data_IF_763654322275
#
_entry.id   IF_763654322275
#
_cell.length_a   1.000
_cell.length_b   1.000
_cell.length_c   1.000
_cell.angle_alpha   90.00
_cell.angle_beta   90.00
_cell.angle_gamma   90.00
#
_symmetry.space_group_name_H-M   'P 1'
#
loop_
_entity.id
_entity.type
_entity.pdbx_description
1 polymer ?
#
# COMPACT_ATOMS: atom_id res chain seq x y z
N UNK A 1 -30.26 -4.14 -39.44
CA UNK A 1 -30.95 -3.62 -37.81
C UNK A 1 -30.48 -4.33 -36.18
N UNK A 2 -29.01 -4.34 -36.36
CA UNK A 2 -28.73 -4.79 -35.62
C UNK A 2 -27.45 -4.37 -34.82
N UNK A 3 -27.54 -3.14 -34.47
CA UNK A 3 -26.07 -2.30 -34.21
C UNK A 3 -25.66 -1.19 -33.05
N UNK A 4 -26.92 -1.17 -32.15
CA UNK A 4 -26.95 -0.44 -31.54
C UNK A 4 -26.61 -0.91 -29.79
N UNK A 5 -26.52 -2.91 -29.22
CA UNK A 5 -26.32 -2.83 -27.99
C UNK A 5 -25.26 -2.73 -27.55
N UNK A 6 -24.27 -2.30 -27.99
CA UNK A 6 -22.94 -3.16 -27.18
C UNK A 6 -22.32 -1.62 -26.29
N UNK A 7 -22.52 -0.22 -27.01
CA UNK A 7 -21.86 0.44 -25.68
C UNK A 7 -22.96 1.32 -24.66
N UNK A 8 -23.92 0.41 -24.20
CA UNK A 8 -24.14 1.00 -22.85
C UNK A 8 -24.33 0.30 -21.28
N UNK A 9 -23.65 -0.72 -21.26
CA UNK A 9 -23.13 -2.12 -21.02
C UNK A 9 -22.07 -1.91 -19.35
N UNK A 10 -21.12 -1.05 -20.11
CA UNK A 10 -19.72 -0.59 -19.48
C UNK A 10 -20.28 0.84 -18.61
N UNK A 11 -20.95 1.32 -18.77
CA UNK A 11 -21.19 2.58 -17.37
C UNK A 11 -21.78 2.24 -16.66
N UNK A 12 -22.75 1.37 -16.77
CA UNK A 12 -24.01 0.83 -14.82
C UNK A 12 -23.52 0.26 -13.92
N UNK A 13 -22.08 -0.11 -14.08
CA UNK A 13 -21.66 -0.75 -13.04
C UNK A 13 -21.06 0.23 -11.51
N UNK A 14 -20.62 0.86 -12.38
CA UNK A 14 -20.26 2.19 -11.18
C UNK A 14 -21.00 2.98 -10.62
N UNK A 15 -22.75 2.49 -10.35
CA UNK A 15 -23.42 3.35 -9.85
C UNK A 15 -24.07 2.30 -8.71
N UNK A 16 -23.74 1.21 -8.42
CA UNK A 16 -24.48 0.18 -7.60
C UNK A 16 -23.49 -0.30 -6.29
N UNK A 17 -22.33 0.66 -5.66
CA UNK A 17 -21.48 0.81 -4.89
C UNK A 17 -21.75 1.55 -3.99
N UNK A 18 -22.66 2.09 -3.98
CA UNK A 18 -23.19 3.10 -2.55
C UNK A 18 -24.14 3.39 -1.36
N UNK A 19 -24.25 1.99 -1.12
CA UNK A 19 -25.39 1.50 -0.40
C UNK A 19 -25.72 1.05 0.69
N UNK A 20 -23.97 0.02 0.99
CA UNK A 20 -24.17 -0.48 2.40
C UNK A 20 -23.47 -0.33 3.26
N UNK A 21 -24.19 0.02 4.38
CA UNK A 21 -23.75 0.64 5.77
C UNK A 21 -22.05 -0.38 6.52
N UNK A 22 -21.81 0.29 7.18
CA UNK A 22 -20.24 -0.16 7.65
C UNK A 22 -20.38 -0.85 8.47
N UNK A 23 -21.21 -1.33 8.97
CA UNK A 23 -21.14 -2.44 10.26
C UNK A 23 -20.31 -3.87 10.21
N UNK A 24 -20.41 -4.20 8.78
CA UNK A 24 -19.52 -5.60 8.72
C UNK A 24 -18.74 -5.87 8.07
N UNK A 25 -17.40 -4.51 7.85
CA UNK A 25 -16.20 -4.49 6.98
C UNK A 25 -14.96 -5.13 7.67
N UNK A 26 -15.01 -5.86 8.81
CA UNK A 26 -14.10 -6.65 9.49
C UNK A 26 -13.89 -8.15 9.01
N UNK A 27 -14.90 -8.65 7.80
CA UNK A 27 -14.10 -10.15 7.79
C UNK A 27 -13.45 -10.26 6.50
N UNK A 28 -13.48 -9.43 5.72
CA UNK A 28 -12.75 -9.51 4.60
C UNK A 28 -11.52 -8.78 4.57
N UNK A 29 -10.47 -9.63 3.84
CA UNK A 29 -9.44 -9.22 3.53
C UNK A 29 -9.20 -8.11 2.84
N UNK A 30 -10.19 -7.65 2.38
CA UNK A 30 -10.26 -6.39 1.05
C UNK A 30 -10.65 -5.47 2.10
N UNK A 31 -9.96 -3.96 1.71
CA UNK A 31 -10.62 -2.79 1.98
C UNK A 31 -11.36 -2.57 0.97
N UNK A 32 -12.31 -1.44 1.06
CA UNK A 32 -13.33 -0.48 0.39
C UNK A 32 -11.36 0.43 -0.32
N UNK A 33 -12.55 0.84 -1.69
CA UNK A 33 -11.87 2.02 -2.30
C UNK A 33 -12.05 3.20 -1.16
N UNK A 34 -10.67 3.93 -1.14
CA UNK A 34 -10.75 4.97 -0.06
C UNK A 34 -9.07 5.75 -0.75
N UNK A 35 -9.47 7.17 -0.18
CA UNK A 35 -8.25 8.02 -1.02
C UNK A 35 -8.52 8.41 -2.36
N UNK A 36 -6.91 9.43 -3.15
CA UNK A 36 -7.29 9.96 -4.00
C UNK A 36 -7.28 9.10 -5.16
N UNK A 37 -7.59 9.27 -6.37
CA UNK A 37 -7.73 8.28 -7.69
C UNK A 37 -6.40 8.71 -8.40
N UNK A 38 -5.83 8.30 -9.37
CA UNK A 38 -5.19 7.96 -10.08
C UNK A 38 -5.37 7.54 -11.41
N UNK A 39 -5.05 7.83 -13.07
CA UNK A 39 -5.39 7.05 -13.85
C UNK A 39 -4.08 6.31 -14.45
N UNK A 40 -4.53 5.51 -15.19
CA UNK A 40 -3.09 4.84 -16.23
C UNK A 40 -3.61 4.71 -17.29
N UNK A 41 -2.96 4.50 -18.38
CA UNK A 41 -2.81 3.64 -19.24
C UNK A 41 -1.46 3.06 -19.77
N UNK A 42 -1.56 1.62 -20.58
CA UNK A 42 -0.61 0.40 -21.08
C UNK A 42 -0.80 -0.28 -22.28
N UNK A 43 0.55 -0.36 -22.17
CA UNK A 43 0.52 -1.70 -23.69
C UNK A 43 0.90 -2.87 -22.63
N UNK A 44 0.15 -3.88 -23.46
CA UNK A 44 0.93 -5.10 -22.96
C UNK A 44 1.22 -6.10 -23.99
N UNK A 45 2.08 -7.48 -23.57
CA UNK A 45 2.31 -8.61 -24.76
C UNK A 45 2.89 -9.42 -23.81
N UNK A 46 2.43 -10.61 -24.58
CA UNK A 46 3.04 -11.89 -23.92
C UNK A 46 2.44 -13.13 -24.80
N UNK A 47 3.02 -14.16 -23.74
CA UNK A 47 2.23 -15.38 -23.98
C UNK A 47 1.01 -15.96 -23.94
N UNK A 48 0.62 -16.90 -24.78
CA UNK A 48 -0.40 -17.72 -25.16
C UNK A 48 -0.78 -18.82 -25.34
N UNK A 49 -1.44 -19.76 -24.69
CA UNK A 49 -1.70 -21.08 -25.22
C UNK A 49 -3.24 -21.49 -24.81
N UNK A 50 -3.48 -21.93 -25.85
CA UNK A 50 -5.28 -22.53 -25.65
C UNK A 50 -5.26 -23.84 -26.06
N UNK A 51 -6.25 -24.31 -24.63
CA UNK A 51 -6.35 -25.68 -24.30
C UNK A 51 -6.87 -26.56 -25.59
N UNK A 52 -7.06 -27.94 -25.50
CA UNK A 52 -7.12 -28.71 -26.42
C UNK A 52 -8.81 -28.10 -27.15
N UNK A 53 -9.48 -27.51 -28.03
CA UNK A 53 -11.02 -27.43 -27.86
C UNK A 53 -11.31 -28.56 -28.38
N UNK A 54 -12.79 -29.16 -27.78
CA UNK A 54 -13.76 -29.96 -27.42
C UNK A 54 -15.18 -29.80 -28.49
N UNK A 55 -14.90 -30.04 -29.36
CA UNK A 55 -16.65 -29.24 -30.22
C UNK A 55 -16.94 -30.52 -31.09
N UNK A 56 -17.92 -29.85 -31.70
CA UNK A 56 -19.11 -31.19 -32.44
C UNK A 56 -19.67 -30.36 -33.80
N UNK A 57 -20.03 -30.89 -34.94
CA UNK A 57 -20.52 -30.62 -35.74
C UNK A 57 -22.24 -30.86 -35.56
N UNK A 58 -22.80 -29.95 -35.23
CA UNK A 58 -24.39 -30.20 -34.63
C UNK A 58 -25.55 -30.80 -35.77
N UNK A 59 -25.81 -32.20 -35.20
CA UNK A 59 -26.67 -32.77 -35.91
C UNK A 59 -26.38 -33.95 -36.87
N UNK A 60 -24.58 -33.96 -36.63
CA UNK A 60 -24.34 -35.03 -37.17
C UNK A 60 -23.70 -36.03 -36.49
N UNK A 61 -23.37 -36.08 -35.02
CA UNK A 61 -22.95 -37.30 -34.14
C UNK A 61 -21.25 -37.29 -34.13
N UNK A 62 -20.54 -35.83 -35.83
CA UNK A 62 -19.24 -35.78 -35.77
C UNK A 62 -18.49 -35.34 -34.21
N UNK A 63 -17.67 -35.04 -33.54
CA UNK A 63 -16.78 -34.56 -32.65
C UNK A 63 -15.75 -34.30 -33.53
N UNK A 64 -15.35 -32.79 -32.58
CA UNK A 64 -14.02 -32.42 -33.68
C UNK A 64 -12.87 -32.14 -31.94
N UNK A 65 -12.12 -32.46 -32.15
CA UNK A 65 -10.88 -32.27 -30.88
C UNK A 65 -9.53 -31.37 -32.21
N UNK A 66 -9.91 -29.80 -31.97
CA UNK A 66 -8.25 -29.32 -32.38
C UNK A 66 -7.55 -28.88 -31.45
N UNK A 67 -6.10 -29.01 -31.38
CA UNK A 67 -5.18 -28.91 -30.73
C UNK A 67 -4.27 -27.28 -31.65
N UNK A 68 -3.91 -26.67 -30.33
CA UNK A 68 -2.97 -25.52 -30.84
C UNK A 68 -1.73 -25.66 -30.85
N UNK A 69 -0.71 -25.12 -31.03
CA UNK A 69 0.20 -24.17 -30.33
C UNK A 69 0.45 -23.03 -29.86
N UNK A 70 1.40 -22.83 -29.27
CA UNK A 70 1.14 -21.31 -28.61
C UNK A 70 1.36 -20.76 -29.48
N UNK A 71 1.30 -19.61 -28.99
CA UNK A 71 1.11 -18.38 -29.65
C UNK A 71 1.56 -16.82 -28.81
N UNK A 72 0.65 -15.68 -29.32
CA UNK A 72 1.28 -14.47 -28.71
C UNK A 72 -0.61 -13.67 -28.47
N UNK A 73 0.15 -12.94 -27.83
CA UNK A 73 -1.29 -11.64 -27.22
C UNK A 73 0.09 -10.48 -27.08
N UNK A 74 -1.49 -9.16 -27.73
CA UNK A 74 -0.94 -8.05 -27.84
C UNK A 74 -1.88 -7.09 -27.17
N UNK A 75 -1.91 -5.85 -26.24
CA UNK A 75 -2.75 -5.20 -26.19
C UNK A 75 -2.46 -3.95 -25.62
N UNK A 76 -3.62 -3.32 -25.13
CA UNK A 76 -3.56 -2.25 -24.20
C UNK A 76 -4.70 -1.90 -23.14
N UNK A 77 -4.14 -1.40 -22.19
CA UNK A 77 -5.46 -0.89 -21.39
C UNK A 77 -4.93 0.48 -20.62
N UNK A 78 -6.41 0.44 -19.82
CA UNK A 78 -6.54 1.95 -19.25
C UNK A 78 -7.36 1.97 -18.66
N UNK A 79 -7.19 2.49 -16.96
CA UNK A 79 -7.78 2.17 -15.51
C UNK A 79 -7.25 3.29 -14.88
N UNK A 80 -8.53 3.17 -13.86
CA UNK A 80 -8.26 3.95 -12.69
C UNK A 80 -7.80 3.58 -11.51
N UNK A 81 -7.10 3.83 -10.35
CA UNK A 81 -6.43 3.28 -9.41
C UNK A 81 -7.00 3.81 -8.20
N UNK A 82 -7.70 3.40 -7.47
CA UNK A 82 -8.44 4.10 -6.19
C UNK A 82 -8.36 2.81 -4.87
N UNK A 83 -6.89 3.37 -4.03
CA UNK A 83 -6.55 2.57 -2.91
C UNK A 83 -6.08 1.52 -3.47
N UNK A 84 -6.19 0.26 -2.97
CA UNK A 84 -6.25 -0.98 -3.28
C UNK A 84 -6.88 -1.46 -4.37
N UNK A 85 -8.18 -0.93 -5.25
CA UNK A 85 -8.71 -1.05 -5.90
C UNK A 85 -8.10 -0.35 -7.42
N UNK A 86 -7.84 -1.38 -8.74
CA UNK A 86 -8.13 -1.48 -9.96
C UNK A 86 -9.08 -1.45 -10.90
N UNK A 87 -10.11 -0.14 -11.72
CA UNK A 87 -10.86 -0.66 -12.71
C UNK A 87 -10.39 -0.32 -14.03
N UNK A 88 -10.07 -1.64 -14.89
CA UNK A 88 -9.43 -1.47 -15.77
C UNK A 88 -10.16 -1.58 -17.36
N UNK A 89 -10.21 -1.17 -18.16
CA UNK A 89 -10.88 -1.63 -19.78
C UNK A 89 -9.34 -2.42 -20.60
N UNK A 90 -9.61 -2.82 -20.60
CA UNK A 90 -8.65 -4.31 -21.85
C UNK A 90 -9.14 -4.47 -23.27
N UNK A 91 -8.17 -4.12 -23.83
CA UNK A 91 -8.36 -4.43 -25.30
C UNK A 91 -6.88 -5.34 -25.34
N UNK A 92 -7.07 -6.75 -25.67
CA UNK A 92 -6.33 -7.80 -26.27
C UNK A 92 -6.39 -8.60 -27.52
N UNK A 93 -5.52 -8.81 -28.58
CA UNK A 93 -5.17 -9.63 -29.73
C UNK A 93 -4.95 -10.61 -29.15
N UNK A 94 -4.85 -11.57 -29.66
CA UNK A 94 -4.36 -13.25 -29.53
C UNK A 94 -4.47 -13.72 -30.77
N UNK A 95 -3.03 -14.74 -30.89
CA UNK A 95 -3.03 -15.73 -31.94
C UNK A 95 -2.67 -16.98 -31.70
N UNK A 96 -2.91 -17.74 -32.13
CA UNK A 96 -2.22 -19.83 -31.90
C UNK A 96 -3.29 -20.17 -33.14
N UNK A 97 -1.88 -20.95 -33.72
CA UNK A 97 -1.99 -21.56 -34.57
C UNK A 97 -2.54 -23.01 -34.34
N UNK A 98 -3.34 -23.89 -35.36
CA UNK A 98 -4.18 -25.60 -35.77
C UNK A 98 -2.45 -25.91 -35.31
N UNK A 99 -2.72 -27.05 -34.54
CA UNK A 99 -1.32 -27.92 -35.12
C UNK A 99 -2.14 -29.16 -35.49
N UNK A 100 -3.51 -29.60 -35.11
CA UNK A 100 -3.52 -30.64 -35.37
C UNK A 100 -5.48 -31.09 -35.44
N UNK A 101 -5.97 -31.53 -35.82
CA UNK A 101 -7.42 -32.34 -35.63
C UNK A 101 -7.54 -33.46 -35.40
N UNK A 102 -8.85 -33.87 -34.44
CA UNK A 102 -9.46 -35.28 -34.03
C UNK A 102 -11.03 -35.12 -34.51
N UNK A 103 -10.72 -35.84 -35.76
CA UNK A 103 -12.73 -36.42 -35.79
C UNK A 103 -12.86 -37.60 -35.06
N UNK A 104 -14.16 -37.45 -34.52
CA UNK A 104 -15.02 -38.74 -33.68
C UNK A 104 -16.17 -39.01 -34.48
N UNK A 105 -16.55 -40.18 -33.95
CA UNK A 105 -17.88 -40.70 -34.63
C UNK A 105 -17.63 -40.36 -36.26
N UNK A 106 -16.51 -40.82 -37.05
CA UNK A 106 -16.92 -40.91 -38.52
C UNK A 106 -17.82 -42.17 -39.09
N UNK A 107 -18.24 -41.73 -40.30
CA UNK A 107 -19.34 -43.10 -40.53
C UNK A 107 -18.07 -44.12 -41.48
N UNK A 108 -19.00 -45.55 -41.12
CA UNK A 108 -17.93 -46.73 -41.41
C UNK A 108 -17.46 -46.78 -43.05
N UNK A 109 -17.84 -45.56 -44.13
CA UNK A 109 -17.32 -45.81 -44.83
C UNK A 109 -15.78 -45.00 -45.26
N UNK A 110 -15.60 -44.18 -43.92
CA UNK A 110 -14.69 -43.59 -43.77
C UNK A 110 -13.26 -43.75 -43.06
N UNK A 111 -13.79 -45.12 -42.32
CA UNK A 111 -13.21 -45.72 -41.66
C UNK A 111 -12.57 -47.31 -41.95
N UNK A 112 -12.71 -47.83 -43.11
CA UNK A 112 -12.54 -49.21 -43.12
C UNK A 112 -13.37 -50.34 -42.99
N UNK A 113 -14.85 -49.56 -42.84
CA UNK A 113 -16.24 -51.05 -42.64
C UNK A 113 -16.67 -50.52 -40.74
N UNK A 114 -15.88 -49.94 -39.73
CA UNK A 114 -15.90 -49.55 -38.60
C UNK A 114 -16.79 -48.36 -38.28
N UNK A 115 -17.53 -47.99 -37.95
CA UNK A 115 -18.41 -46.92 -37.74
C UNK A 115 -18.12 -46.04 -36.36
N UNK A 116 -17.68 -45.26 -35.90
CA UNK A 116 -17.75 -44.37 -35.04
C UNK A 116 -15.97 -44.13 -34.33
N UNK A 117 -15.07 -44.54 -35.53
CA UNK A 117 -13.99 -44.91 -35.33
C UNK A 117 -13.30 -42.92 -35.50
N UNK A 118 -12.38 -43.21 -35.16
CA UNK A 118 -11.30 -41.38 -34.94
C UNK A 118 -10.22 -41.24 -35.99
N UNK A 119 -10.40 -40.04 -36.52
CA UNK A 119 -8.69 -40.15 -37.39
C UNK A 119 -8.55 -38.59 -36.90
N UNK A 120 -6.92 -38.75 -36.84
CA UNK A 120 -5.81 -37.21 -36.50
C UNK A 120 -5.54 -36.95 -37.27
N UNK A 121 -5.33 -35.80 -38.11
CA UNK A 121 -4.52 -35.64 -38.91
C UNK A 121 -3.96 -33.74 -38.25
N UNK A 122 -2.93 -33.60 -39.14
CA UNK A 122 -2.65 -32.57 -39.18
C UNK A 122 -3.53 -31.27 -39.69
N UNK A 123 -3.54 -30.49 -39.04
CA UNK A 123 -4.08 -29.03 -39.36
C UNK A 123 -3.01 -27.82 -39.46
N UNK A 124 -3.90 -27.25 -40.51
CA UNK A 124 -3.05 -25.94 -40.72
C UNK A 124 -4.48 -24.44 -40.96
N UNK A 125 -3.94 -23.39 -40.15
CA UNK A 125 -5.34 -22.51 -39.34
C UNK A 125 -4.64 -21.71 -38.43
N UNK A 126 -5.56 -20.95 -37.80
CA UNK A 126 -5.13 -19.97 -37.00
C UNK A 126 -6.47 -20.09 -36.09
N UNK A 127 -6.52 -19.58 -34.97
CA UNK A 127 -7.46 -18.99 -34.14
C UNK A 127 -7.19 -17.67 -33.44
N UNK A 128 -7.84 -16.72 -33.99
CA UNK A 128 -7.51 -15.34 -33.12
C UNK A 128 -8.85 -14.85 -32.55
N UNK A 129 -8.33 -14.11 -31.69
CA UNK A 129 -9.35 -13.61 -30.34
C UNK A 129 -9.31 -12.22 -29.86
N UNK A 130 -9.96 -11.57 -30.18
CA UNK A 130 -10.27 -10.19 -29.75
C UNK A 130 -10.82 -9.91 -28.43
N UNK A 131 -9.77 -9.63 -27.79
CA UNK A 131 -11.10 -9.45 -26.05
C UNK A 131 -11.24 -8.05 -25.26
N UNK A 132 -12.09 -7.25 -25.25
CA UNK A 132 -12.75 -6.59 -25.07
C UNK A 132 -13.05 -6.74 -23.53
N UNK A 133 -12.51 -6.35 -22.41
CA UNK A 133 -12.85 -7.25 -21.22
C UNK A 133 -12.95 -5.73 -20.30
N UNK A 134 -13.87 -6.00 -19.02
CA UNK A 134 -13.65 -5.31 -18.03
C UNK A 134 -13.51 -5.58 -16.72
N UNK A 135 -12.41 -4.88 -15.95
CA UNK A 135 -11.32 -6.01 -15.23
C UNK A 135 -11.63 -5.17 -13.85
N UNK A 136 -11.97 -6.32 -12.51
CA UNK A 136 -11.68 -5.52 -11.42
C UNK A 136 -10.32 -6.24 -10.51
N UNK A 137 -9.60 -5.51 -10.52
CA UNK A 137 -8.26 -5.85 -9.85
C UNK A 137 -8.15 -5.13 -8.38
N UNK A 138 -7.65 -6.22 -7.23
CA UNK A 138 -7.04 -5.51 -5.65
C UNK A 138 -5.80 -6.19 -5.98
N UNK A 139 -4.96 -5.00 -5.50
CA UNK A 139 -3.14 -5.24 -5.28
C UNK A 139 -3.24 -5.23 -3.70
N UNK A 140 -2.41 -5.77 -2.88
CA UNK A 140 -2.06 -6.03 -1.80
C UNK A 140 -0.81 -5.83 -1.33
N UNK A 141 -0.83 -3.89 -0.91
CA UNK A 141 0.37 -3.15 -0.62
C UNK A 141 0.49 -3.50 0.85
N UNK A 142 0.08 -4.63 1.25
CA UNK A 142 1.16 -5.47 3.03
C UNK A 142 1.87 -6.05 3.34
N UNK A 143 3.05 -6.06 2.24
CA UNK A 143 4.34 -6.83 2.21
C UNK A 143 5.23 -6.23 2.44
N UNK A 144 5.82 -5.37 3.49
CA UNK A 144 6.68 -4.96 4.24
C UNK A 144 7.74 -5.44 3.60
N UNK A 145 9.09 -5.08 2.53
CA UNK A 145 9.86 -6.31 2.55
C UNK A 145 10.11 -7.44 1.31
N UNK A 146 9.20 -6.76 0.08
CA UNK A 146 9.36 -7.34 -1.38
C UNK A 146 9.74 -6.23 -2.41
N UNK A 147 10.65 -5.69 -2.30
CA UNK A 147 11.18 -4.68 -2.83
C UNK A 147 10.24 -3.62 -4.00
N UNK A 148 9.38 -3.44 -2.88
CA UNK A 148 8.46 -3.10 -3.99
C UNK A 148 7.53 -3.39 -4.73
N UNK A 149 7.11 -4.72 -4.83
CA UNK A 149 6.20 -5.83 -5.77
C UNK A 149 5.60 -5.82 -4.77
N UNK A 150 3.65 -5.50 -5.56
CA UNK A 150 3.03 -5.82 -5.06
C UNK A 150 1.72 -7.15 -5.83
N UNK A 151 1.92 -7.85 -4.88
CA UNK A 151 0.88 -8.85 -5.45
C UNK A 151 -0.31 -8.65 -6.09
N UNK A 152 -1.17 -8.98 -6.91
CA UNK A 152 -2.82 -8.66 -6.84
C UNK A 152 -3.53 -9.89 -7.56
N UNK A 153 -4.47 -9.82 -6.96
CA UNK A 153 -5.65 -10.75 -7.87
C UNK A 153 -7.02 -9.81 -8.85
N UNK A 154 -7.48 -10.80 -9.65
CA UNK A 154 -8.74 -9.51 -9.89
C UNK A 154 -9.21 -10.45 -10.73
N UNK A 155 -10.59 -10.35 -11.56
CA UNK A 155 -11.35 -10.71 -12.25
C UNK A 155 -12.00 -10.05 -13.52
N UNK A 156 -12.27 -10.28 -14.72
CA UNK A 156 -12.53 -9.53 -16.01
C UNK A 156 -14.21 -10.20 -15.95
N UNK A 157 -14.87 -9.44 -17.08
CA UNK A 157 -16.08 -9.77 -17.66
C UNK A 157 -16.28 -8.94 -19.15
N UNK A 158 -16.32 -9.53 -20.27
CA UNK A 158 -16.69 -8.71 -21.21
C UNK A 158 -16.93 -9.27 -22.97
N UNK A 159 -16.70 -9.01 -24.00
CA UNK A 159 -16.65 -9.72 -25.15
C UNK A 159 -15.63 -9.94 -25.64
N UNK A 160 -15.26 -11.71 -26.10
CA UNK A 160 -14.63 -11.81 -26.78
C UNK A 160 -14.89 -12.16 -28.43
N UNK A 161 -14.33 -11.51 -29.63
CA UNK A 161 -14.58 -12.02 -31.03
C UNK A 161 -13.60 -13.33 -31.07
N UNK A 162 -13.96 -14.30 -31.63
CA UNK A 162 -13.13 -15.22 -32.04
C UNK A 162 -13.52 -15.55 -33.63
N UNK A 163 -12.00 -15.16 -34.25
CA UNK A 163 -11.86 -15.80 -36.07
C UNK A 163 -11.26 -17.35 -36.06
N UNK A 164 -11.95 -18.30 -36.12
CA UNK A 164 -11.72 -19.57 -36.23
C UNK A 164 -11.26 -19.52 -37.78
N UNK A 165 -10.40 -20.75 -37.67
CA UNK A 165 -9.67 -20.95 -39.77
C UNK A 165 -9.10 -22.43 -39.34
N UNK A 166 -10.02 -23.09 -39.55
CA UNK A 166 -9.36 -24.40 -39.77
C UNK A 166 -9.46 -25.21 -41.15
N UNK A 167 -8.42 -25.62 -41.33
CA UNK A 167 -7.45 -27.06 -42.78
C UNK A 167 -6.72 -27.58 -42.04
N UNK A 168 -7.88 -29.15 -42.31
CA UNK A 168 -7.06 -30.33 -41.65
C UNK A 168 -6.15 -30.29 -43.71
N UNK A 169 -5.13 -30.76 -42.99
CA UNK A 169 -4.26 -31.67 -44.00
C UNK A 169 -5.01 -32.14 -45.25
N UNK A 170 -4.83 -32.35 -46.17
CA UNK A 170 -5.57 -32.92 -47.28
C UNK A 170 -7.02 -32.73 -47.44
N UNK A 171 -7.71 -31.90 -46.84
CA UNK A 171 -9.01 -31.44 -46.65
C UNK A 171 -8.79 -29.61 -47.16
N UNK A 172 -9.73 -28.67 -47.97
CA UNK A 172 -10.10 -27.65 -47.80
C UNK A 172 -10.24 -26.82 -46.57
N UNK A 173 -9.95 -25.79 -46.40
CA UNK A 173 -10.90 -24.87 -45.41
C UNK A 173 -12.30 -25.13 -45.08
N UNK A 174 -12.56 -25.66 -43.90
CA UNK A 174 -14.21 -26.69 -43.39
C UNK A 174 -14.81 -25.22 -42.34
N UNK A 175 -13.74 -25.33 -41.69
CA UNK A 175 -14.23 -23.48 -40.82
C UNK A 175 -13.28 -22.46 -41.30
N UNK A 176 -14.49 -21.16 -41.48
CA UNK A 176 -13.81 -20.19 -41.77
C UNK A 176 -15.02 -18.98 -40.74
N UNK A 177 -15.34 -18.40 -40.02
CA UNK A 177 -16.05 -17.79 -39.19
C UNK A 177 -15.93 -16.89 -38.26
N UNK A 178 -16.24 -16.14 -37.86
CA UNK A 178 -15.97 -15.21 -36.76
C UNK A 178 -17.07 -14.82 -35.86
N UNK A 179 -16.85 -15.38 -34.43
CA UNK A 179 -18.14 -15.11 -33.77
C UNK A 179 -17.74 -14.03 -32.27
N UNK A 180 -18.89 -13.72 -31.64
CA UNK A 180 -18.57 -12.68 -30.54
C UNK A 180 -19.36 -13.67 -29.33
N UNK A 181 -18.56 -13.62 -28.23
CA UNK A 181 -19.03 -14.55 -26.97
C UNK A 181 -19.14 -13.39 -26.05
N UNK A 182 -19.88 -14.03 -24.35
CA UNK A 182 -19.31 -13.60 -23.40
C UNK A 182 -18.47 -14.25 -22.60
N UNK A 183 -17.35 -13.40 -22.55
CA UNK A 183 -16.07 -13.59 -21.87
C UNK A 183 -16.44 -13.62 -20.47
N UNK A 184 -15.28 -14.44 -19.67
CA UNK A 184 -14.39 -13.64 -18.07
C UNK A 184 -13.19 -14.69 -18.16
N UNK A 185 -12.90 -13.68 -17.10
CA UNK A 185 -11.22 -14.13 -16.77
C UNK A 185 -10.57 -13.46 -15.34
N UNK A 186 -10.25 -15.07 -15.10
CA UNK A 186 -9.29 -14.20 -14.00
C UNK A 186 -7.99 -14.04 -14.02
N UNK A 187 -7.55 -13.25 -13.08
CA UNK A 187 -6.28 -12.65 -13.18
C UNK A 187 -5.26 -12.75 -11.45
N UNK A 188 -4.16 -13.28 -11.89
CA UNK A 188 -3.57 -13.31 -10.32
C UNK A 188 -1.39 -12.92 -11.18
N UNK A 189 -1.67 -11.70 -10.34
CA UNK A 189 0.20 -11.02 -10.86
C UNK A 189 0.75 -10.43 -9.83
N UNK A 190 1.71 -9.89 -10.10
CA UNK A 190 2.99 -9.07 -9.48
C UNK A 190 3.16 -7.76 -10.84
N UNK A 191 3.09 -6.77 -9.60
CA UNK A 191 2.94 -5.17 -9.43
C UNK A 191 4.47 -4.55 -8.99
N UNK A 192 5.65 -4.12 -9.94
CA UNK A 192 6.29 -3.26 -9.24
C UNK A 192 6.09 -1.70 -10.01
N UNK A 193 6.10 -1.26 -8.86
CA UNK A 193 6.41 0.69 -9.25
C UNK A 193 7.85 0.92 -9.70
N UNK A 194 8.33 1.44 -11.36
CA UNK A 194 9.42 1.57 -11.21
C UNK A 194 9.69 3.03 -10.90
N UNK A 195 8.67 3.76 -10.82
CA UNK A 195 8.95 5.15 -10.29
C UNK A 195 7.12 5.90 -9.95
N UNK A 196 6.88 6.55 -9.49
CA UNK A 196 5.75 6.87 -9.28
C UNK A 196 5.07 7.09 -10.64
N UNK A 197 5.42 7.15 -11.82
CA UNK A 197 4.57 7.08 -13.59
C UNK A 197 4.66 6.11 -13.84
N UNK A 198 5.42 5.03 -14.04
CA UNK A 198 5.53 4.13 -15.25
C UNK A 198 5.66 2.51 -13.91
N UNK A 199 4.76 1.87 -13.92
CA UNK A 199 3.97 0.76 -13.72
C UNK A 199 4.41 -0.56 -14.94
N UNK A 200 5.49 -1.42 -14.00
CA UNK A 200 5.16 -2.98 -14.69
C UNK A 200 4.60 -3.68 -14.23
N UNK A 201 3.25 -4.32 -15.07
CA UNK A 201 2.93 -5.82 -14.25
C UNK A 201 3.37 -6.82 -15.01
N UNK A 202 3.48 -7.91 -14.25
CA UNK A 202 3.18 -9.36 -15.11
C UNK A 202 2.57 -10.20 -14.04
N UNK A 203 1.48 -10.37 -15.25
CA UNK A 203 0.03 -11.23 -14.62
C UNK A 203 -0.29 -12.89 -15.60
N UNK A 204 -0.46 -13.35 -15.32
CA UNK A 204 -1.32 -15.07 -15.32
C UNK A 204 -2.83 -14.15 -15.24
N UNK A 205 -3.30 -14.88 -17.21
CA UNK A 205 -4.46 -14.89 -16.97
C UNK A 205 -5.19 -15.56 -17.67
N UNK A 206 -6.50 -16.47 -17.10
CA UNK A 206 -7.24 -17.51 -17.21
C UNK A 206 -8.31 -16.41 -18.21
N UNK A 207 -9.02 -16.84 -19.43
CA UNK A 207 -9.57 -16.70 -19.65
C UNK A 207 -10.77 -17.70 -20.46
N UNK A 208 -12.08 -17.59 -20.38
CA UNK A 208 -12.92 -18.63 -20.96
C UNK A 208 -14.31 -17.38 -21.48
N UNK A 209 -15.04 -18.49 -22.23
CA UNK A 209 -15.78 -17.90 -23.11
C UNK A 209 -17.07 -19.07 -22.90
N UNK A 210 -18.57 -18.41 -23.26
CA UNK A 210 -19.49 -18.96 -23.86
C UNK A 210 -18.74 -19.75 -24.71
N UNK A 211 -19.58 -21.07 -25.37
CA UNK A 211 -19.27 -21.63 -26.37
C UNK A 211 -19.78 -20.88 -27.74
N UNK A 212 -18.64 -20.78 -28.46
CA UNK A 212 -18.89 -20.11 -30.15
C UNK A 212 -19.76 -21.54 -30.96
N UNK A 213 -20.49 -20.84 -31.79
CA UNK A 213 -20.77 -21.80 -32.66
C UNK A 213 -20.73 -20.97 -34.03
N UNK A 214 -19.69 -21.17 -34.46
CA UNK A 214 -19.41 -21.37 -35.66
C UNK A 214 -20.07 -22.14 -36.50
N UNK A 215 -19.76 -21.48 -38.22
CA UNK A 215 -20.60 -21.82 -39.37
C UNK A 215 -19.03 -22.35 -40.85
N UNK A 216 -19.73 -23.92 -40.54
CA UNK A 216 -18.33 -24.74 -41.47
C UNK A 216 -18.84 -24.60 -43.16
N UNK A 217 -17.69 -24.27 -43.82
CA UNK A 217 -18.09 -23.74 -45.54
C UNK A 217 -19.28 -24.50 -46.11
N UNK A 218 -19.32 -26.06 -45.48
CA UNK A 218 -21.01 -26.86 -45.95
C UNK A 218 -22.49 -26.18 -44.96
N UNK A 219 -22.06 -25.26 -44.35
CA UNK A 219 -23.19 -24.74 -43.53
C UNK A 219 -23.51 -24.96 -42.34
N UNK A 220 -23.24 -26.61 -42.18
CA UNK A 220 -23.22 -26.71 -40.63
C UNK A 220 -22.75 -25.72 -39.64
N UNK A 221 -22.84 -26.50 -38.48
CA UNK A 221 -23.10 -25.43 -37.51
C UNK A 221 -21.77 -26.42 -36.40
N UNK A 222 -21.12 -25.92 -35.95
CA UNK A 222 -19.31 -25.86 -35.31
C UNK A 222 -19.41 -25.50 -34.43
N UNK A 223 -20.38 -26.31 -32.98
CA UNK A 223 -19.75 -25.67 -31.89
C UNK A 223 -18.38 -25.93 -30.68
N UNK A 224 -17.88 -25.27 -30.51
CA UNK A 224 -16.53 -25.76 -29.89
C UNK A 224 -16.59 -24.95 -28.43
N UNK A 225 -15.98 -25.12 -27.17
CA UNK A 225 -15.06 -24.37 -26.35
C UNK A 225 -13.93 -23.38 -26.78
N UNK A 226 -14.16 -22.75 -25.31
CA UNK A 226 -12.47 -21.74 -25.63
C UNK A 226 -11.60 -21.95 -24.52
N UNK A 227 -11.26 -22.08 -23.92
CA UNK A 227 -10.28 -21.35 -22.93
C UNK A 227 -8.56 -21.12 -23.06
N UNK A 228 -8.10 -20.22 -22.78
CA UNK A 228 -6.90 -19.68 -22.81
C UNK A 228 -6.12 -19.21 -21.89
N UNK A 229 -4.87 -19.41 -21.58
CA UNK A 229 -3.52 -19.69 -20.88
C UNK A 229 -2.84 -18.66 -21.21
N UNK A 230 -2.69 -17.26 -20.09
CA UNK A 230 -2.31 -15.76 -21.00
C UNK A 230 -0.95 -15.27 -19.63
N UNK A 231 0.53 -15.52 -20.39
CA UNK A 231 1.14 -15.00 -19.51
C UNK A 231 1.55 -13.48 -19.60
N UNK A 232 1.41 -12.00 -18.93
CA UNK A 232 1.18 -10.92 -19.90
C UNK A 232 2.40 -10.04 -19.13
N UNK A 233 3.20 -9.68 -19.56
CA UNK A 233 3.54 -8.47 -18.91
C UNK A 233 3.17 -6.77 -19.27
N UNK A 234 3.42 -5.81 -18.82
CA UNK A 234 2.87 -4.74 -19.46
C UNK A 234 3.32 -3.29 -18.33
N UNK A 235 3.34 -2.99 -19.09
CA UNK A 235 4.06 -1.28 -19.02
C UNK A 235 2.96 -0.54 -19.11
N UNK A 236 2.46 0.73 -17.97
CA UNK A 236 2.08 1.52 -18.10
C UNK A 236 2.23 3.01 -17.42
N UNK A 237 1.60 3.60 -18.33
CA UNK A 237 2.17 4.98 -17.37
C UNK A 237 0.66 5.87 -16.76
N UNK A 238 0.94 6.07 -15.20
CA UNK A 238 0.23 6.76 -14.21
C UNK A 238 0.21 8.05 -14.42
N UNK A 239 -1.04 8.65 -14.57
CA UNK A 239 -1.85 10.27 -14.62
C UNK A 239 -2.08 10.65 -13.02
N UNK A 240 -1.29 11.80 -12.97
CA UNK A 240 -2.31 12.15 -11.49
C UNK A 240 -1.52 11.62 -10.06
N UNK A 241 -0.30 11.06 -10.37
CA UNK A 241 0.52 10.43 -9.16
C UNK A 241 0.39 11.53 -8.55
N UNK A 242 0.28 11.29 -6.82
CA UNK A 242 0.70 12.41 -5.93
C UNK A 242 1.72 12.29 -6.11
N UNK A 243 3.10 13.82 -5.59
CA UNK A 243 4.56 14.22 -5.85
C UNK A 243 4.57 12.64 -5.23
N UNK A 244 5.68 12.48 -4.74
CA UNK A 244 6.47 11.33 -4.30
C UNK A 244 6.83 12.77 -2.78
N UNK A 245 6.16 11.57 -1.38
CA UNK A 245 6.24 12.01 -0.29
C UNK A 245 7.56 13.19 -0.28
N UNK A 246 7.57 14.43 0.04
CA UNK A 246 8.98 15.20 0.28
C UNK A 246 9.65 14.50 1.42
N UNK A 247 10.52 13.88 1.15
CA UNK A 247 10.71 13.07 2.49
C UNK A 247 11.72 14.65 3.21
N UNK A 248 10.97 15.17 4.09
CA UNK A 248 11.47 16.31 5.06
C UNK A 248 12.51 15.95 5.16
N UNK A 249 13.77 16.91 5.03
CA UNK A 249 15.27 16.91 5.46
C UNK A 249 15.12 16.51 6.89
N UNK A 250 15.58 15.58 7.37
CA UNK A 250 15.70 14.91 8.58
C UNK A 250 15.73 16.17 9.75
N UNK A 251 14.62 16.58 10.60
CA UNK A 251 14.27 17.71 11.33
C UNK A 251 16.20 17.80 11.96
N UNK A 252 16.50 18.95 11.71
CA UNK A 252 17.97 19.09 12.85
C UNK A 252 17.85 18.63 13.97
N UNK A 253 18.74 18.02 14.47
CA UNK A 253 18.99 16.77 15.60
C UNK A 253 18.30 18.15 17.04
N UNK A 254 17.67 17.47 17.32
CA UNK A 254 17.18 18.25 18.52
C UNK A 254 18.34 18.74 19.04
N UNK A 255 18.55 19.90 20.02
CA UNK A 255 19.40 20.72 20.13
C UNK A 255 19.57 19.51 21.55
N UNK A 256 20.83 19.58 21.84
CA UNK A 256 21.06 18.63 23.11
C UNK A 256 20.43 19.18 24.44
N UNK A 257 19.79 17.97 24.92
CA UNK A 257 18.54 18.80 26.33
C UNK A 257 19.74 19.28 26.88
N UNK A 258 19.46 21.09 27.51
CA UNK A 258 20.57 22.11 28.22
C UNK A 258 20.51 21.17 29.64
N UNK A 259 22.12 20.73 29.55
CA UNK A 259 22.41 19.99 30.34
C UNK A 259 22.10 20.98 31.76
N UNK A 260 21.04 20.04 32.86
CA UNK A 260 20.47 20.81 34.59
C UNK A 260 21.90 21.56 34.88
N UNK A 261 21.39 22.80 35.32
CA UNK A 261 23.10 23.34 35.73
C UNK A 261 22.49 23.66 37.14
N UNK A 262 23.23 22.96 37.98
CA UNK A 262 22.33 23.71 39.85
C UNK A 262 23.43 24.16 40.31
N UNK A 263 23.54 25.68 40.97
CA UNK A 263 24.42 26.25 41.57
C UNK A 263 23.98 25.95 43.10
N UNK A 264 24.96 25.53 44.55
CA UNK A 264 24.89 25.85 45.41
C UNK A 264 25.23 26.86 46.21
N UNK A 265 24.30 27.45 47.33
CA UNK A 265 24.50 28.98 48.10
C UNK A 265 24.43 27.90 48.79
N UNK A 266 25.54 28.11 49.60
CA UNK A 266 25.61 27.56 51.45
C UNK A 266 25.52 28.55 52.08
N UNK A 267 24.71 28.13 53.41
CA UNK A 267 24.13 28.87 54.66
C UNK A 267 24.93 29.12 56.24
N UNK A 268 25.17 29.97 56.99
CA UNK A 268 25.56 29.68 58.46
C UNK A 268 24.74 28.95 59.04
N UNK A 269 24.85 28.55 60.35
CA UNK A 269 24.00 28.24 61.11
C UNK A 269 23.16 29.36 61.67
N UNK A 270 21.71 28.98 61.64
CA UNK A 270 20.78 30.44 62.06
C UNK A 270 20.97 31.50 61.03
N UNK A 271 21.01 31.51 60.29
CA UNK A 271 21.83 32.68 59.39
C UNK A 271 21.08 32.59 58.07
N UNK A 272 20.40 33.60 56.94
CA UNK A 272 19.86 34.11 56.14
C UNK A 272 20.75 34.70 55.46
N UNK A 273 22.06 35.73 55.75
CA UNK A 273 22.72 36.03 55.30
C UNK A 273 23.68 35.33 54.03
N UNK A 274 23.35 36.10 53.13
CA UNK A 274 24.67 35.29 52.18
C UNK A 274 25.95 36.01 52.19
N UNK A 275 26.93 34.51 52.39
CA UNK A 275 28.31 34.46 52.22
C UNK A 275 29.37 35.10 51.25
N UNK A 276 30.21 35.68 51.35
CA UNK A 276 30.91 36.30 50.24
C UNK A 276 31.00 35.50 49.07
N UNK A 277 31.60 33.94 49.72
CA UNK A 277 31.02 32.53 48.91
C UNK A 277 30.32 32.54 48.06
N UNK A 278 29.17 32.40 49.09
CA UNK A 278 27.70 32.26 48.36
C UNK A 278 27.60 34.08 47.23
N UNK A 279 27.68 34.56 48.04
CA UNK A 279 27.47 35.61 46.66
C UNK A 279 27.95 35.58 45.23
N UNK A 280 29.47 35.12 45.11
CA UNK A 280 30.26 34.69 44.05
C UNK A 280 29.22 33.52 43.17
N UNK A 281 28.65 32.58 43.89
CA UNK A 281 28.02 31.61 43.02
C UNK A 281 26.79 32.21 42.88
N UNK A 282 26.30 32.99 43.26
CA UNK A 282 24.82 33.65 42.93
C UNK A 282 25.49 34.26 41.66
N UNK A 283 26.31 35.49 41.53
CA UNK A 283 27.05 36.35 40.28
C UNK A 283 26.88 34.91 39.13
N UNK A 284 27.91 33.82 39.44
CA UNK A 284 27.84 32.90 38.15
C UNK A 284 26.62 32.63 37.80
N UNK A 285 25.84 32.37 38.51
CA UNK A 285 24.53 31.92 38.45
C UNK A 285 23.82 33.06 37.64
N UNK A 286 23.89 34.40 38.08
CA UNK A 286 23.38 35.46 36.74
C UNK A 286 23.93 35.60 35.57
N UNK A 287 25.19 35.24 35.77
CA UNK A 287 25.64 35.25 34.52
C UNK A 287 25.47 34.51 33.56
N UNK A 288 24.85 33.13 33.99
CA UNK A 288 25.27 31.88 33.46
C UNK A 288 22.82 31.83 32.44
N UNK A 289 22.15 32.51 33.65
CA UNK A 289 20.82 33.19 33.10
C UNK A 289 21.00 33.84 31.64
N UNK A 290 21.64 34.94 31.68
CA UNK A 290 21.88 35.68 30.18
C UNK A 290 21.86 34.58 29.35
N UNK A 291 22.44 33.28 29.10
CA UNK A 291 22.65 32.44 28.28
C UNK A 291 21.29 31.56 27.95
N UNK A 292 20.65 31.51 28.92
CA UNK A 292 19.68 30.40 29.13
C UNK A 292 18.18 31.35 29.79
N UNK A 293 17.32 31.25 28.49
CA UNK A 293 16.00 31.80 28.41
C UNK A 293 15.02 30.85 29.10
N UNK A 294 15.30 30.29 30.42
CA UNK A 294 14.51 29.19 30.76
C UNK A 294 14.17 30.20 32.43
N UNK A 295 13.07 29.74 33.06
CA UNK A 295 12.85 29.75 34.49
C UNK A 295 13.65 29.15 35.13
N UNK A 296 13.82 30.07 36.29
CA UNK A 296 14.86 29.75 37.18
C UNK A 296 14.28 28.95 38.37
N UNK A 297 14.82 28.09 39.09
CA UNK A 297 14.02 27.38 40.12
C UNK A 297 14.91 28.20 41.46
N UNK A 298 14.84 28.54 42.47
CA UNK A 298 15.53 28.89 44.14
C UNK A 298 14.76 28.32 44.99
N UNK A 299 15.26 27.41 45.51
CA UNK A 299 15.20 26.68 46.02
C UNK A 299 15.82 26.58 47.37
N UNK A 300 15.03 27.01 48.63
CA UNK A 300 15.91 27.09 49.57
C UNK A 300 16.02 25.95 51.20
N UNK A 301 16.63 25.59 51.62
CA UNK A 301 16.72 24.53 52.63
C UNK A 301 17.15 24.45 53.89
N UNK A 302 16.84 24.30 55.18
CA UNK A 302 17.62 24.44 56.07
C UNK A 302 18.28 23.01 56.52
N UNK A 303 18.47 22.88 58.01
CA UNK A 303 19.57 21.37 58.58
C UNK A 303 18.27 21.22 59.40
N UNK A 304 18.63 19.97 60.21
CA UNK A 304 17.36 19.33 60.70
C UNK A 304 17.18 20.24 62.33
N UNK A 305 17.75 21.13 62.58
CA UNK A 305 18.07 21.67 63.81
C UNK A 305 16.57 22.82 63.69
N UNK A 306 16.16 22.26 64.76
CA UNK A 306 14.54 23.61 65.17
C UNK A 306 13.12 23.06 64.76
N UNK A 307 12.18 23.72 65.13
CA UNK A 307 10.59 22.72 64.34
C UNK A 307 10.88 23.44 63.54
N UNK A 308 9.96 22.52 62.72
CA UNK A 308 8.95 22.09 61.24
C UNK A 308 9.15 23.86 60.45
N UNK A 309 7.55 24.57 61.59
CA UNK A 309 7.64 25.36 61.08
C UNK A 309 8.86 27.43 60.80
N UNK A 310 9.87 26.82 61.73
CA UNK A 310 11.03 27.96 61.70
C UNK A 310 11.54 27.90 60.86
N UNK A 311 12.01 26.43 60.48
CA UNK A 311 12.94 25.86 59.26
C UNK A 311 11.88 26.49 58.22
N UNK A 312 10.74 26.27 57.61
CA UNK A 312 10.07 26.38 56.58
C UNK A 312 10.18 28.30 56.27
N UNK A 313 9.83 29.03 57.31
CA UNK A 313 10.26 30.41 57.47
C UNK A 313 11.51 30.77 56.94
N UNK A 314 12.77 29.99 57.55
CA UNK A 314 14.12 30.60 57.51
C UNK A 314 14.43 30.02 56.40
N UNK A 315 14.22 28.64 55.38
CA UNK A 315 13.93 28.21 54.10
C UNK A 315 13.68 29.61 53.32
N UNK A 316 12.68 29.69 53.16
CA UNK A 316 11.61 30.82 52.76
C UNK A 316 12.77 32.26 52.75
N UNK A 317 12.84 32.84 53.60
CA UNK A 317 14.06 34.00 53.81
C UNK A 317 15.39 33.96 52.95
N UNK A 318 16.02 32.37 53.34
CA UNK A 318 17.17 32.59 52.36
C UNK A 318 16.78 32.10 51.06
N UNK A 319 15.60 31.35 50.55
CA UNK A 319 16.14 31.72 49.08
C UNK A 319 15.35 32.79 48.82
N UNK A 320 14.43 34.24 49.29
CA UNK A 320 13.92 35.21 48.69
C UNK A 320 15.50 36.12 48.65
N UNK A 321 16.05 35.86 49.36
CA UNK A 321 17.18 36.54 49.77
C UNK A 321 18.59 36.14 48.70
N UNK A 322 18.38 34.89 48.08
CA UNK A 322 19.70 34.54 46.92
C UNK A 322 19.03 35.00 45.75
N UNK A 323 17.39 35.26 45.78
CA UNK A 323 16.51 35.69 44.45
C UNK A 323 16.34 37.11 44.33
N UNK A 324 16.53 38.14 45.73
CA UNK A 324 17.04 38.95 45.37
C UNK A 324 17.92 39.99 45.13
N UNK A 325 19.36 38.61 45.98
CA UNK A 325 20.98 38.99 44.83
C UNK A 325 20.75 38.69 43.40
N UNK A 326 20.30 37.75 42.91
CA UNK A 326 19.89 37.67 41.17
C UNK A 326 19.35 38.83 41.00
N UNK A 327 18.65 39.31 41.22
CA UNK A 327 17.99 40.78 40.76
C UNK A 327 18.76 41.69 40.36
N UNK A 328 19.58 42.08 41.50
CA UNK A 328 20.57 42.80 41.70
C UNK A 328 21.95 42.77 40.88
N UNK A 329 21.62 41.29 40.03
CA UNK A 329 22.64 41.17 39.10
C UNK A 329 22.15 41.10 37.78
N UNK A 330 20.77 41.59 37.54
CA UNK A 330 20.25 41.70 36.58
C UNK A 330 19.17 40.81 35.63
N UNK A 331 18.80 39.46 36.70
CA UNK A 331 18.02 38.61 36.60
C UNK A 331 16.77 39.07 36.96
N UNK A 332 16.01 39.38 35.96
CA UNK A 332 14.21 39.23 36.07
C UNK A 332 13.45 38.56 37.33
N UNK A 333 12.68 39.43 38.15
CA UNK A 333 12.02 38.45 39.06
C UNK A 333 10.70 37.64 38.62
N UNK A 334 10.37 37.62 37.37
CA UNK A 334 9.58 36.92 36.70
C UNK A 334 9.97 35.59 36.09
N UNK A 335 11.30 35.49 36.01
CA UNK A 335 11.87 34.24 35.26
C UNK A 335 12.54 33.77 36.37
N UNK A 336 12.06 33.70 37.80
CA UNK A 336 12.73 32.96 38.85
C UNK A 336 11.26 32.53 39.23
N UNK A 337 11.26 31.05 40.31
CA UNK A 337 10.41 30.93 40.60
C UNK A 337 10.75 30.49 41.91
N UNK A 338 10.42 30.81 43.16
CA UNK A 338 11.29 31.24 44.77
C UNK A 338 10.12 30.29 45.81
N UNK A 339 10.68 29.45 46.20
CA UNK A 339 10.15 28.46 47.00
C UNK A 339 11.08 27.90 48.35
N UNK A 340 10.81 27.85 49.52
CA UNK A 340 11.07 27.11 50.65
C UNK A 340 10.48 26.05 51.16
N UNK A 341 11.64 25.13 51.14
CA UNK A 341 11.11 23.48 51.98
C UNK A 341 11.46 23.26 53.22
N UNK A 342 12.23 24.16 54.21
CA UNK A 342 12.36 23.58 55.36
C UNK A 342 13.55 22.87 55.67
N UNK A 343 13.01 21.88 56.48
CA UNK A 343 14.37 20.79 57.20
C UNK A 343 13.93 19.34 55.99
N UNK A 344 12.68 19.77 54.95
CA UNK A 344 12.58 18.50 53.73
C UNK A 344 13.80 18.20 53.04
N UNK A 345 13.30 17.04 52.20
CA UNK A 345 15.09 16.98 51.24
C UNK A 345 16.07 17.48 51.23
N UNK A 346 16.17 16.50 52.94
CA UNK A 346 18.11 17.14 53.11
C UNK A 346 18.50 16.31 51.66
N UNK A 347 19.54 17.45 51.45
CA UNK A 347 20.94 16.77 51.30
C UNK A 347 21.33 15.60 51.79
N UNK A 348 21.88 15.62 52.86
CA UNK A 348 23.30 14.67 54.01
C UNK A 348 21.39 14.11 54.91
N UNK A 349 20.99 12.90 54.70
CA UNK A 349 20.22 12.77 55.81
C UNK A 349 20.61 12.46 56.84
N UNK A 350 19.97 13.40 58.05
CA UNK A 350 20.15 13.48 59.57
C UNK A 350 19.30 13.90 60.46
N UNK A 351 19.47 13.19 61.31
CA UNK A 351 18.06 13.11 62.35
C UNK A 351 17.50 14.19 62.95
N UNK A 352 16.01 14.51 63.42
CA UNK A 352 15.70 15.36 64.00
C UNK A 352 16.75 16.41 65.16
N UNK A 353 16.80 17.62 65.29
CA UNK A 353 18.02 18.13 66.14
C UNK A 353 19.22 18.37 65.52
N UNK A 354 19.75 17.57 64.37
CA UNK A 354 21.38 17.35 63.98
C UNK A 354 21.33 18.88 63.23
N UNK A 355 22.50 19.17 63.51
CA UNK A 355 23.32 20.59 62.97
C UNK A 355 24.10 19.94 61.36
N UNK A 356 23.90 20.41 60.19
CA UNK A 356 24.33 19.55 59.04
C UNK A 356 24.62 21.02 57.98
N UNK A 357 26.08 21.26 58.05
CA UNK A 357 26.08 22.50 56.78
C UNK A 357 25.81 22.42 55.39
N UNK A 358 25.74 20.50 55.37
CA UNK A 358 25.65 20.97 53.88
C UNK A 358 23.91 20.91 53.36
N UNK A 359 22.76 20.64 54.52
CA UNK A 359 21.47 20.89 54.27
C UNK A 359 21.14 22.12 54.77
N UNK A 360 21.97 23.06 54.90
CA UNK A 360 21.60 24.73 54.76
C UNK A 360 22.05 25.58 53.65
N UNK A 361 21.17 25.27 52.65
CA UNK A 361 21.59 25.46 51.14
C UNK A 361 20.43 26.35 50.42
N UNK A 362 20.59 27.13 49.65
CA UNK A 362 20.16 27.55 48.70
C UNK A 362 20.24 26.66 47.10
N UNK A 363 19.64 26.22 46.32
CA UNK A 363 19.58 25.46 45.44
C UNK A 363 19.06 26.75 44.03
N UNK A 364 20.10 26.69 42.70
CA UNK A 364 19.51 27.80 42.18
C UNK A 364 19.34 26.67 40.31
N UNK A 365 18.68 26.30 40.48
CA UNK A 365 18.34 25.40 38.93
C UNK A 365 17.71 25.26 37.57
N UNK A 366 18.54 25.80 36.59
CA UNK A 366 18.18 25.99 35.38
C UNK A 366 17.66 24.36 35.10
N UNK A 367 16.48 24.26 34.66
CA UNK A 367 16.16 23.30 33.90
C UNK A 367 16.51 22.61 32.53
#
# INVERSE_FOLDING_TARGET
MRTRFLLTAGLAFAAAALGWTTAHAQLLPFSLPSGPMSYYIGVEGGYTGIDDTTGSIVGTGLGVRERFSDGYNVGARAGIEWGSWRFEEEFRFQNNDSSSVTFSGLPAALCGGVAGCTAKVGASGDRRAYAIMTNAIYDFHAFPGFFGISPHIGVGIGAVGQDERLRPRGAGTIVSDTQWEFGYQGIVGLRYNINPNFILDVDYRYLATTDPTFRTVGGFRYRSDYESHNLVASLSYRFGAPPPPVVAPPAPPAPPPLARRVFLVFFDWDRDTITPDGMRIVQQAAEASRTAQVQIQVTGYTDASGSAGYNQRLSERRANNVANALVRFGVPRQAMSVSGRGKNDQRVPTADGVREPQNRRVEIVFP
#
